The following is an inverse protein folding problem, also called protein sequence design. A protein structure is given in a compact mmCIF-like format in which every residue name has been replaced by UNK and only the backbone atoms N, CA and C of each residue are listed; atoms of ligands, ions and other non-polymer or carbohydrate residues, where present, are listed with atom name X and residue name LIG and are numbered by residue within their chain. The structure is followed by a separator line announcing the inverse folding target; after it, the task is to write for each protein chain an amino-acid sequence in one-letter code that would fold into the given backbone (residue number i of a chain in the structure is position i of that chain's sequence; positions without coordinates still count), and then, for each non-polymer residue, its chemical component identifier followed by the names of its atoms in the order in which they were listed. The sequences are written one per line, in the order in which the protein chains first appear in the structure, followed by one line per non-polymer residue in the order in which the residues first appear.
data_IF_809846821303
#
_entry.id   IF_809846821303
#
_cell.length_a   1.000
_cell.length_b   1.000
_cell.length_c   1.000
_cell.angle_alpha   90.00
_cell.angle_beta   90.00
_cell.angle_gamma   90.00
#
_symmetry.space_group_name_H-M   'P 1'
#
loop_
_entity.id
_entity.type
_entity.pdbx_description
1 polymer ?
#
# COMPACT_ATOMS: atom_id res chain seq x y z
N UNK A 1 6.98 8.75 11.93
CA UNK A 1 6.68 8.77 10.99
C UNK A 1 5.03 9.72 11.20
N UNK A 2 4.73 10.38 10.43
CA UNK A 2 3.36 11.17 10.85
C UNK A 2 2.13 10.89 10.16
N UNK A 3 2.50 9.46 9.04
CA UNK A 3 1.18 8.50 8.95
C UNK A 3 0.74 7.73 9.47
N UNK A 4 2.07 7.01 10.63
CA UNK A 4 1.25 6.41 11.56
C UNK A 4 0.36 6.66 12.73
N UNK A 5 0.83 8.28 12.62
CA UNK A 5 -0.16 8.95 13.72
C UNK A 5 -1.70 8.83 13.09
N UNK A 6 -1.89 8.76 12.00
CA UNK A 6 -2.90 9.45 11.25
C UNK A 6 -3.74 7.65 11.33
N UNK A 7 -3.06 6.67 11.03
CA UNK A 7 -3.44 5.55 10.55
C UNK A 7 -4.06 5.23 12.77
N UNK A 8 -3.50 5.49 13.57
CA UNK A 8 -4.07 5.32 14.92
C UNK A 8 -5.51 6.18 15.39
N UNK A 9 -5.26 7.32 14.38
CA UNK A 9 -6.16 8.52 14.39
C UNK A 9 -7.66 7.66 13.73
N UNK A 10 -7.42 7.49 12.65
CA UNK A 10 -8.40 6.92 11.34
C UNK A 10 -8.87 5.68 12.31
N UNK A 11 -8.35 4.32 12.87
CA UNK A 11 -9.03 3.55 13.49
C UNK A 11 -9.61 4.04 14.63
N UNK A 12 -9.32 4.60 15.30
CA UNK A 12 -10.02 5.51 16.72
C UNK A 12 -11.29 5.63 16.37
N UNK A 13 -11.22 6.47 15.09
CA UNK A 13 -12.71 6.93 14.41
C UNK A 13 -13.88 5.76 14.07
N UNK A 14 -13.38 4.43 14.24
CA UNK A 14 -14.21 3.81 13.97
C UNK A 14 -14.92 2.69 15.23
N UNK A 15 -14.19 3.49 16.09
CA UNK A 15 -14.45 2.64 17.46
C UNK A 15 -15.30 1.14 17.41
N UNK A 16 -16.47 0.88 18.00
CA UNK A 16 -16.27 -0.74 17.95
C UNK A 16 -16.34 -1.54 16.22
N UNK A 17 -16.80 -0.56 15.07
CA UNK A 17 -16.60 -1.25 14.20
C UNK A 17 -14.62 -1.49 13.60
N UNK A 18 -14.52 -2.35 14.38
CA UNK A 18 -13.14 -2.88 13.76
C UNK A 18 -12.85 -4.36 14.49
N UNK A 19 -12.29 -5.10 13.51
CA UNK A 19 -12.71 -6.43 13.85
C UNK A 19 -10.82 -6.96 13.53
N UNK A 20 -10.50 -8.25 13.85
CA UNK A 20 -9.38 -8.74 13.79
C UNK A 20 -9.21 -10.24 13.26
N UNK A 21 -8.69 -10.74 12.37
CA UNK A 21 -8.08 -11.90 11.72
C UNK A 21 -7.71 -12.53 12.22
N UNK A 22 -7.85 -14.52 12.20
CA UNK A 22 -6.74 -15.04 13.07
C UNK A 22 -5.32 -14.91 12.66
N UNK A 23 -4.93 -14.15 11.46
CA UNK A 23 -3.38 -13.96 11.06
C UNK A 23 -2.98 -12.17 11.40
N UNK A 24 -4.25 -11.73 12.25
CA UNK A 24 -3.71 -10.22 13.20
C UNK A 24 -3.93 -9.28 12.15
N UNK A 25 -4.38 -9.30 11.04
CA UNK A 25 -5.23 -8.35 10.32
C UNK A 25 -5.99 -7.69 10.87
N UNK A 26 -5.78 -6.04 10.97
CA UNK A 26 -6.88 -5.15 11.06
C UNK A 26 -7.92 -4.81 10.36
N UNK A 27 -9.10 -5.09 10.22
CA UNK A 27 -10.09 -4.84 9.69
C UNK A 27 -11.24 -3.34 9.70
N UNK A 28 -11.32 -2.49 9.03
CA UNK A 28 -12.32 -1.78 9.82
C UNK A 28 -12.99 -0.85 8.65
N UNK A 29 -13.98 -0.05 9.05
CA UNK A 29 -15.10 0.44 8.64
C UNK A 29 -16.64 0.16 8.82
N UNK A 30 -17.45 0.39 7.98
CA UNK A 30 -19.16 0.35 8.34
C UNK A 30 -19.41 -1.31 8.01
N UNK A 31 -18.54 -2.20 7.99
CA UNK A 31 -18.56 -3.57 7.82
C UNK A 31 -17.42 -4.23 7.68
N UNK A 32 -17.34 -4.09 9.03
CA UNK A 32 -15.38 -4.83 8.70
C UNK A 32 -15.24 -6.38 8.88
N UNK A 33 -15.99 -6.88 7.80
CA UNK A 33 -15.38 -8.33 7.49
C UNK A 33 -14.33 -8.24 5.97
N UNK A 34 -13.57 -9.05 6.15
CA UNK A 34 -12.50 -9.74 5.62
C UNK A 34 -12.69 -8.78 3.61
N UNK A 35 -13.93 -9.08 3.52
CA UNK A 35 -14.50 -8.83 1.93
C UNK A 35 -15.06 -7.27 1.98
N UNK A 36 -15.84 -7.10 2.52
CA UNK A 36 -16.35 -5.05 2.88
C UNK A 36 -15.54 -4.41 3.78
N UNK A 37 -14.69 -4.57 4.65
CA UNK A 37 -13.49 -3.53 5.35
C UNK A 37 -13.09 -2.51 4.39
N UNK A 38 -13.81 -1.72 4.67
CA UNK A 38 -12.96 0.35 4.19
C UNK A 38 -11.73 -0.12 3.72
N UNK A 39 -11.13 -0.67 5.35
CA UNK A 39 -9.68 -0.48 5.50
C UNK A 39 -9.39 -1.65 6.19
N UNK A 40 -7.46 -2.39 5.42
CA UNK A 40 -7.33 -3.54 5.65
C UNK A 40 -5.52 -2.95 6.00
N UNK A 41 -5.42 -3.42 7.51
CA UNK A 41 -3.97 -3.17 8.19
C UNK A 41 -3.46 -4.40 8.18
N UNK A 42 -2.64 -4.75 7.67
CA UNK A 42 -1.91 -6.35 7.74
C UNK A 42 -0.78 -5.89 8.58
N UNK A 43 -0.90 -7.56 9.75
CA UNK A 43 -0.33 -7.44 11.29
C UNK A 43 0.67 -7.16 11.02
N UNK A 44 1.67 -6.51 12.04
CA UNK A 44 3.22 -5.75 12.06
C UNK A 44 4.45 -7.30 11.82
N UNK A 45 5.42 -6.35 11.07
CA UNK A 45 6.56 -7.53 11.29
C UNK A 45 7.25 -7.29 12.58
N UNK A 46 7.91 -8.55 12.96
CA UNK A 46 8.15 -8.46 14.40
C UNK A 46 10.07 -7.44 13.73
N UNK A 47 10.45 -6.97 14.63
CA UNK A 47 12.13 -6.40 14.35
C UNK A 47 12.77 -7.50 13.71
N UNK A 48 13.07 -8.71 13.99
CA UNK A 48 13.96 -9.91 13.55
C UNK A 48 13.39 -10.28 12.33
N UNK A 49 12.58 -10.16 11.72
CA UNK A 49 11.80 -10.11 10.39
C UNK A 49 11.98 -8.78 9.48
N UNK A 50 12.19 -7.31 9.95
CA UNK A 50 12.40 -6.37 9.17
C UNK A 50 13.89 -6.57 8.86
N UNK A 51 14.77 -6.84 9.95
CA UNK A 51 15.80 -7.27 9.68
C UNK A 51 16.43 -8.43 8.69
N UNK A 52 15.91 -9.42 8.94
CA UNK A 52 16.26 -10.31 7.88
C UNK A 52 15.60 -9.75 6.51
N UNK A 53 14.59 -9.15 6.73
CA UNK A 53 14.28 -8.42 4.93
C UNK A 53 15.21 -7.82 4.27
N UNK A 54 16.10 -6.01 5.33
CA UNK A 54 17.09 -6.00 4.96
C UNK A 54 18.01 -6.60 4.37
N UNK A 55 18.32 -7.76 5.24
CA UNK A 55 19.38 -8.29 5.08
C UNK A 55 19.64 -9.36 3.48
N UNK A 56 18.48 -9.69 3.01
CA UNK A 56 17.52 -11.03 1.81
C UNK A 56 17.75 -9.87 0.88
N UNK A 57 17.61 -8.56 0.70
CA UNK A 57 17.00 -7.55 0.21
C UNK A 57 19.30 -7.29 -0.88
N UNK A 58 19.19 -7.38 -1.85
CA UNK A 58 20.20 -6.69 -2.36
C UNK A 58 20.23 -5.29 -2.28
N UNK A 59 19.26 -4.38 -2.31
CA UNK A 59 19.12 -3.20 -2.18
C UNK A 59 18.86 -2.48 -0.77
N UNK A 60 18.95 -1.51 -0.59
CA UNK A 60 18.77 -0.74 1.23
C UNK A 60 17.31 -0.81 0.47
N UNK A 61 16.39 -0.79 1.72
CA UNK A 61 14.73 -0.09 1.52
C UNK A 61 14.87 1.06 2.54
N UNK A 62 13.91 2.07 1.75
CA UNK A 62 13.64 3.37 2.81
C UNK A 62 13.18 3.30 3.81
N UNK A 63 14.01 3.92 4.94
CA UNK A 63 13.67 3.64 6.30
C UNK A 63 12.33 3.95 7.04
N UNK A 64 11.68 4.65 5.88
CA UNK A 64 10.06 4.98 6.21
C UNK A 64 9.17 3.96 6.20
N UNK A 65 9.72 3.23 5.10
CA UNK A 65 8.89 1.95 4.86
C UNK A 65 9.52 0.86 5.93
N UNK A 66 10.50 0.47 6.42
CA UNK A 66 11.24 -0.08 7.71
C UNK A 66 10.34 0.21 8.53
N UNK A 67 10.20 1.23 8.74
CA UNK A 67 9.23 1.77 9.96
C UNK A 67 8.23 1.53 10.11
N UNK A 68 7.40 1.37 8.65
CA UNK A 68 5.83 1.31 8.26
C UNK A 68 6.02 -0.50 8.82
N UNK A 69 6.70 -1.24 7.94
CA UNK A 69 6.65 -2.55 8.60
C UNK A 69 6.56 -2.96 9.68
N UNK A 70 7.30 -2.72 10.74
CA UNK A 70 7.50 -2.65 12.09
C UNK A 70 6.17 -2.37 12.83
N UNK A 71 5.04 -1.62 12.23
CA UNK A 71 3.90 -0.90 12.44
C UNK A 71 2.82 -1.75 11.59
N UNK A 72 3.57 -2.19 10.21
CA UNK A 72 1.57 -2.79 9.32
C UNK A 72 2.34 -3.28 8.42
N UNK A 73 2.66 -4.64 8.21
CA UNK A 73 2.97 -5.17 6.86
C UNK A 73 2.15 -4.71 5.72
N UNK A 74 1.99 -3.39 4.89
CA UNK A 74 1.08 -3.04 4.11
C UNK A 74 0.16 -3.08 4.57
N UNK A 75 -0.77 -2.18 4.02
CA UNK A 75 -2.24 -2.13 3.79
C UNK A 75 -3.07 -1.81 2.91
N UNK A 76 -4.54 -1.83 2.76
CA UNK A 76 -5.42 -1.37 1.69
C UNK A 76 -6.13 -0.61 2.21
N UNK A 77 -6.81 0.73 1.65
CA UNK A 77 -7.12 1.60 2.11
C UNK A 77 -8.32 2.35 1.30
N UNK A 78 -9.14 3.01 2.13
CA UNK A 78 -10.63 3.18 1.37
C UNK A 78 -10.62 2.11 0.29
N UNK A 79 -11.63 0.99 0.57
CA UNK A 79 -11.81 0.27 -0.19
C UNK A 79 -13.24 0.56 -0.91
N UNK A 80 -13.60 0.75 -2.27
CA UNK A 80 -15.02 1.02 -2.73
C UNK A 80 -15.54 -0.24 -3.80
N UNK A 81 -16.30 -0.08 -4.38
CA UNK A 81 -16.64 -1.03 -5.13
C UNK A 81 -16.73 -0.15 -6.82
N UNK A 82 -15.83 -1.03 -7.23
CA UNK A 82 -15.54 0.09 -8.79
C UNK A 82 -16.22 -1.14 -9.93
N UNK A 83 -16.81 -0.11 -10.87
CA UNK A 83 -17.69 -1.04 -11.86
C UNK A 83 -16.31 -1.44 -12.90
N UNK A 84 -16.71 -2.64 -13.51
CA UNK A 84 -16.23 -3.10 -14.83
C UNK A 84 -16.82 -3.62 -15.51
N UNK A 85 -15.97 -3.55 -16.79
CA UNK A 85 -16.89 -4.21 -18.07
C UNK A 85 -17.79 -5.59 -17.92
N UNK A 86 -19.28 -5.72 -18.46
CA UNK A 86 -19.86 -6.77 -17.89
C UNK A 86 -20.71 -6.10 -16.99
N UNK A 87 -20.83 -5.42 -16.35
CA UNK A 87 -21.93 -5.01 -15.25
C UNK A 87 -21.44 -5.45 -13.56
N UNK A 88 -20.43 -5.85 -13.29
CA UNK A 88 -20.05 -6.66 -12.34
C UNK A 88 -19.06 -5.02 -11.40
N UNK A 89 -19.22 -5.49 -10.10
CA UNK A 89 -18.46 -4.24 -9.49
C UNK A 89 -17.34 -5.15 -8.53
N UNK A 90 -16.07 -5.00 -8.58
CA UNK A 90 -14.97 -5.38 -7.85
C UNK A 90 -14.74 -4.31 -6.42
N UNK A 91 -14.14 -5.16 -5.26
CA UNK A 91 -13.82 -3.70 -4.37
C UNK A 91 -12.39 -3.47 -4.82
N UNK A 92 -12.28 -2.58 -4.61
CA UNK A 92 -11.41 -2.12 -5.31
C UNK A 92 -10.44 -0.88 -4.15
N UNK A 93 -9.07 -1.05 -3.70
CA UNK A 93 -8.69 -0.29 -2.27
C UNK A 93 -8.06 1.33 -3.30
N UNK A 94 -8.50 2.19 -3.20
CA UNK A 94 -7.89 3.19 -3.75
C UNK A 94 -6.36 3.84 -3.25
N UNK A 95 -5.57 3.57 -2.00
CA UNK A 95 -4.34 3.49 -1.67
C UNK A 95 -4.09 2.07 -1.23
N UNK A 96 -3.13 1.42 -2.28
CA UNK A 96 -2.41 0.35 -1.52
C UNK A 96 -1.03 0.29 -1.59
N UNK A 97 -0.47 0.12 0.14
CA UNK A 97 1.00 -0.27 0.19
C UNK A 97 1.13 -1.78 0.21
N UNK A 98 2.15 -2.31 -0.07
CA UNK A 98 2.64 -3.34 -0.08
C UNK A 98 3.66 -4.01 1.02
N UNK A 99 3.27 -5.14 1.30
CA UNK A 99 4.06 -5.44 2.27
C UNK A 99 4.98 -6.78 1.82
N UNK A 100 5.72 -7.31 3.10
CA UNK A 100 6.82 -8.29 2.13
C UNK A 100 5.34 -9.71 3.24
N UNK A 101 5.02 -10.79 2.29
CA UNK A 101 4.21 -12.18 2.38
C UNK A 101 4.87 -13.20 3.30
N UNK A 102 4.13 -13.30 4.41
CA UNK A 102 4.95 -13.87 5.75
C UNK A 102 3.93 -15.58 5.25
N UNK A 103 5.00 -16.19 4.82
CA UNK A 103 4.76 -17.80 4.69
C UNK A 103 3.92 -18.53 5.18
N UNK A 104 3.16 -18.34 6.19
CA UNK A 104 2.25 -19.14 7.29
C UNK A 104 1.07 -18.45 6.43
N UNK A 105 0.65 -17.62 5.59
CA UNK A 105 -0.96 -18.07 5.87
C UNK A 105 -1.16 -18.44 4.20
N UNK A 106 -2.01 -19.37 4.11
CA UNK A 106 -2.78 -20.24 3.91
C UNK A 106 -4.35 -19.90 3.21
N UNK A 107 -5.07 -19.02 4.43
CA UNK A 107 -6.48 -18.87 4.74
C UNK A 107 -6.82 -17.29 4.27
N UNK A 108 -6.11 -16.59 4.69
CA UNK A 108 -6.73 -14.93 5.03
C UNK A 108 -5.91 -13.83 4.20
N UNK A 109 -6.50 -12.59 4.43
CA UNK A 109 -5.54 -11.83 3.60
C UNK A 109 -4.49 -11.49 3.43
N UNK A 110 -3.63 -11.60 2.48
CA UNK A 110 -2.13 -11.47 2.81
C UNK A 110 -2.38 -10.37 1.98
N UNK A 111 -0.83 -9.49 2.35
CA UNK A 111 -0.46 -8.26 1.88
C UNK A 111 0.18 -8.67 0.38
N UNK A 112 0.08 -7.64 -0.90
CA UNK A 112 0.39 -7.48 -2.18
C UNK A 112 2.17 -7.77 -1.99
N UNK A 113 2.37 -8.42 -2.95
CA UNK A 113 4.39 -8.01 -2.57
C UNK A 113 4.50 -7.13 -2.84
N UNK A 114 5.86 -6.55 -2.20
CA UNK A 114 6.43 -5.76 -2.89
C UNK A 114 7.13 -6.21 -3.86
N UNK A 115 7.09 -5.51 -4.92
CA UNK A 115 7.71 -6.09 -6.35
C UNK A 115 9.39 -5.11 -6.46
N UNK A 116 10.14 -5.84 -6.27
CA UNK A 116 11.02 -5.35 -6.99
C UNK A 116 11.44 -5.43 -8.49
N UNK A 117 11.05 -7.17 -8.90
CA UNK A 117 11.18 -7.28 -10.01
C UNK A 117 10.08 -6.57 -11.55
N UNK A 118 8.98 -5.77 -11.42
CA UNK A 118 8.13 -4.97 -11.78
C UNK A 118 8.43 -4.17 -12.45
N UNK A 119 10.07 -3.50 -11.88
CA UNK A 119 10.51 -2.34 -12.24
C UNK A 119 11.32 -2.92 -13.80
N UNK A 120 11.37 -3.97 -13.94
CA UNK A 120 12.17 -4.47 -14.72
C UNK A 120 10.86 -4.08 -16.31
N UNK A 121 9.77 -3.85 -16.19
CA UNK A 121 8.51 -4.07 -17.06
C UNK A 121 8.22 -2.47 -17.90
N UNK A 122 8.37 -1.68 -16.66
CA UNK A 122 8.54 -0.22 -17.45
C UNK A 122 9.65 -0.04 -18.07
N UNK A 123 9.82 0.05 -19.73
CA UNK A 123 10.97 1.00 -20.06
C UNK A 123 11.50 2.29 -19.47
N UNK A 124 12.82 2.23 -19.04
CA UNK A 124 13.38 3.34 -18.33
C UNK A 124 13.20 3.76 -16.80
N UNK A 125 12.78 2.71 -16.21
CA UNK A 125 12.82 2.58 -14.41
C UNK A 125 13.84 2.56 -13.65
N UNK A 126 14.87 3.86 -13.13
CA UNK A 126 15.74 3.33 -12.43
C UNK A 126 15.86 2.26 -11.51
N UNK A 127 16.96 1.57 -11.91
CA UNK A 127 17.21 0.40 -10.80
C UNK A 127 17.26 0.80 -9.46
N UNK A 128 17.07 2.04 -9.07
CA UNK A 128 17.71 2.25 -7.54
C UNK A 128 16.16 2.37 -6.89
N UNK A 129 15.00 2.27 -8.13
CA UNK A 129 13.26 2.28 -7.86
C UNK A 129 12.42 0.96 -7.08
N UNK A 130 12.17 1.32 -6.14
CA UNK A 130 11.48 0.30 -5.07
C UNK A 130 9.76 0.37 -5.53
N UNK A 131 8.86 -0.60 -5.83
CA UNK A 131 7.63 -0.30 -6.01
C UNK A 131 7.36 -0.68 -4.96
N UNK A 132 6.60 0.28 -4.01
CA UNK A 132 6.34 0.00 -2.59
C UNK A 132 4.41 -0.23 -2.57
N UNK A 133 3.92 -0.12 -3.69
CA UNK A 133 2.64 0.90 -3.66
C UNK A 133 1.75 0.65 -5.00
N UNK A 134 0.28 0.93 -5.06
CA UNK A 134 -1.06 1.41 -5.79
C UNK A 134 -1.30 2.68 -5.36
N UNK A 135 -1.87 3.40 -6.65
CA UNK A 135 -3.12 4.25 -6.16
C UNK A 135 -4.13 3.91 -7.26
N UNK A 136 -5.40 4.38 -6.82
CA UNK A 136 -6.11 4.09 -7.67
C UNK A 136 -7.14 5.26 -7.63
N UNK A 137 -7.21 6.24 -8.53
CA UNK A 137 -8.09 7.32 -8.50
C UNK A 137 -9.21 7.58 -8.95
N UNK A 138 -10.61 7.37 -8.36
CA UNK A 138 -11.53 7.17 -8.65
C UNK A 138 -12.44 8.27 -8.57
N UNK A 139 -13.54 8.35 -9.25
CA UNK A 139 -14.91 9.03 -8.89
C UNK A 139 -16.17 8.14 -9.02
N UNK A 140 -16.76 8.24 -7.84
CA UNK A 140 -17.85 6.91 -7.48
C UNK A 140 -17.00 5.98 -7.66
N UNK A 141 -17.64 5.00 -8.77
CA UNK A 141 -17.40 3.51 -9.05
C UNK A 141 -16.47 3.57 -10.18
N UNK A 142 -16.28 4.35 -11.06
CA UNK A 142 -15.46 4.86 -11.97
C UNK A 142 -13.77 5.24 -11.60
N UNK A 143 -13.37 4.04 -12.33
CA UNK A 143 -11.81 4.25 -12.22
C UNK A 143 -11.23 5.45 -13.04
N UNK A 144 -10.98 6.44 -12.62
CA UNK A 144 -9.92 7.61 -13.70
C UNK A 144 -8.51 7.43 -13.84
N UNK A 145 -7.89 6.46 -13.09
CA UNK A 145 -6.53 6.46 -13.47
C UNK A 145 -5.81 5.63 -12.33
N UNK A 146 -5.02 4.52 -12.59
CA UNK A 146 -4.19 3.92 -11.64
C UNK A 146 -2.20 4.08 -11.91
N UNK A 147 -2.18 3.87 -10.65
CA UNK A 147 -0.53 4.45 -10.59
C UNK A 147 -0.01 3.67 -9.59
N UNK A 148 1.34 3.48 -10.00
CA UNK A 148 2.59 2.92 -9.11
C UNK A 148 3.20 3.91 -8.91
N UNK A 149 3.29 3.85 -7.33
CA UNK A 149 4.32 4.45 -6.00
C UNK A 149 5.79 3.60 -6.24
N UNK A 150 6.86 4.25 -6.28
CA UNK A 150 7.81 3.90 -6.34
C UNK A 150 8.76 4.62 -5.02
N UNK A 151 9.55 4.17 -4.38
CA UNK A 151 10.53 4.81 -3.90
C UNK A 151 12.05 4.74 -4.38
N UNK A 152 12.99 5.73 -4.48
CA UNK A 152 14.09 5.95 -4.77
C UNK A 152 14.92 5.16 -3.49
N UNK A 153 15.86 4.15 -3.22
CA UNK A 153 16.29 3.40 -2.71
C UNK A 153 17.39 4.05 -2.24
N UNK A 154 17.90 4.92 -3.04
CA UNK A 154 19.38 6.01 -2.42
C UNK A 154 18.70 7.35 -2.11
N UNK A 155 17.89 7.78 -2.23
CA UNK A 155 17.48 9.08 -2.02
C UNK A 155 16.29 9.33 -1.49
N UNK A 156 15.64 8.04 -0.99
CA UNK A 156 14.29 7.98 -0.26
C UNK A 156 13.21 8.84 -0.76
N UNK A 157 13.18 9.91 -1.76
CA UNK A 157 12.57 10.57 -2.94
C UNK A 157 11.27 9.26 -3.48
N UNK A 158 10.00 9.98 -3.47
CA UNK A 158 8.82 9.03 -3.72
C UNK A 158 8.18 9.57 -5.37
N UNK A 159 8.04 8.87 -6.23
CA UNK A 159 7.53 9.21 -7.52
C UNK A 159 6.01 8.39 -7.56
N UNK A 160 5.10 8.76 -8.33
CA UNK A 160 4.07 8.46 -8.37
C UNK A 160 3.97 8.07 -9.91
N UNK A 161 3.82 7.52 -11.02
CA UNK A 161 4.03 7.10 -12.34
C UNK A 161 2.36 6.66 -12.62
N UNK A 162 1.96 6.82 -13.71
CA UNK A 162 0.66 5.84 -14.83
C UNK A 162 0.86 4.81 -14.53
N UNK A 163 0.05 3.62 -14.45
CA UNK A 163 0.28 2.07 -14.49
C UNK A 163 0.38 2.00 -16.04
N UNK A 164 -0.75 2.93 -17.13
CA UNK A 164 -1.22 1.71 -18.43
C UNK A 164 -0.19 2.82 -19.17
N UNK A 165 0.74 3.10 -19.09
CA UNK A 165 1.81 3.45 -20.24
C UNK A 165 3.16 2.61 -20.68
N UNK A 166 3.33 2.45 -22.22
CA UNK A 166 4.24 2.09 -22.26
C UNK A 166 5.97 2.74 -21.77
N UNK A 167 5.78 3.89 -21.16
CA UNK A 167 6.98 4.61 -21.01
C UNK A 167 6.68 5.09 -19.47
N UNK A 168 7.53 5.07 -18.52
CA UNK A 168 7.72 5.80 -17.09
C UNK A 168 7.40 7.23 -17.44
N UNK A 169 5.65 7.68 -16.74
CA UNK A 169 5.16 9.08 -16.89
C UNK A 169 5.59 9.30 -15.69
N UNK A 170 6.33 10.00 -14.46
CA UNK A 170 6.07 11.12 -13.47
C UNK A 170 4.90 11.69 -13.28
N UNK A 171 3.86 11.78 -12.60
CA UNK A 171 2.56 12.21 -12.44
C UNK A 171 3.05 13.38 -11.00
N UNK A 172 3.65 12.99 -9.93
CA UNK A 172 3.75 13.40 -8.45
C UNK A 172 5.19 12.82 -8.05
N UNK A 173 5.71 13.77 -7.35
CA UNK A 173 6.85 13.51 -6.71
C UNK A 173 6.62 13.94 -4.99
N UNK A 174 7.37 13.37 -4.19
CA UNK A 174 7.29 13.61 -2.74
C UNK A 174 8.76 13.28 -2.36
N UNK A 175 9.09 14.15 -1.11
CA UNK A 175 10.65 13.85 -0.59
C UNK A 175 10.44 12.29 0.67
N UNK A 176 9.56 12.13 0.86
CA UNK A 176 9.57 10.97 1.73
C UNK A 176 8.84 9.71 1.46
N UNK A 177 8.49 8.55 1.72
CA UNK A 177 7.40 7.54 2.18
C UNK A 177 6.54 8.24 2.97
N UNK A 178 6.67 8.54 4.04
CA UNK A 178 5.27 9.08 5.17
C UNK A 178 4.99 10.47 4.33
N UNK A 179 5.94 11.68 3.40
CA UNK A 179 5.30 12.79 3.00
C UNK A 179 4.37 12.47 1.95
N UNK A 180 4.51 11.17 1.21
CA UNK A 180 3.56 10.54 -0.10
C UNK A 180 2.36 9.84 0.52
N UNK A 181 2.66 9.21 1.59
CA UNK A 181 1.29 8.72 2.11
C UNK A 181 0.34 9.60 2.59
N UNK A 182 0.79 10.73 3.56
CA UNK A 182 0.10 11.86 4.59
C UNK A 182 -0.45 12.35 3.00
N UNK A 183 -0.09 12.82 2.48
CA UNK A 183 -0.90 13.86 0.89
C UNK A 183 -2.07 12.93 0.51
N UNK A 184 -1.81 11.50 -0.14
CA UNK A 184 -2.44 10.92 -0.29
C UNK A 184 -3.86 9.93 0.16
N UNK A 185 -3.57 10.29 1.81
CA UNK A 185 -4.38 10.08 2.82
C UNK A 185 -5.47 11.29 2.74
N UNK A 186 -4.88 12.56 2.69
CA UNK A 186 -5.56 13.51 2.94
C UNK A 186 -6.45 13.74 1.56
N UNK A 187 -6.24 13.79 0.26
CA UNK A 187 -7.11 13.55 -0.49
C UNK A 187 -7.90 12.78 -1.06
N UNK A 188 -7.99 11.67 -0.02
CA UNK A 188 -8.91 10.53 -0.23
C UNK A 188 -10.06 10.87 0.73
N UNK A 189 -9.28 11.23 1.91
CA UNK A 189 -10.65 11.50 2.67
C UNK A 189 -11.74 12.42 2.77
#
# INVERSE_FOLDING_TARGET
MNFLKILRELKTSYGENVAYTDNGVCLFGPCPDARMAEHSIFAPMSHELVQHLVQSYRRSIPEDLLTLYTAANGMELFRTMCAIPGGFKLPTSKLSVFGVPLLADRQHLSPYNISIEDLSRLPNTPETWLKFGTRCKMDGEITLGEYNLYADTDSGTVYQSERTGKTLQISAQWESVDACLCSLFREEK
#
